data_IF_849138045053
#
_entry.id   IF_849138045053
#
_cell.length_a   1.000
_cell.length_b   1.000
_cell.length_c   1.000
_cell.angle_alpha   90.00
_cell.angle_beta   90.00
_cell.angle_gamma   90.00
#
_symmetry.space_group_name_H-M   'P 1'
#
loop_
_entity.id
_entity.type
_entity.pdbx_description
1 polymer ?
#
# COMPACT_ATOMS: atom_id res chain seq x y z
N UNK A 1 -1.41 22.43 -73.43
CA UNK A 1 -2.85 21.71 -73.80
C UNK A 1 -2.76 21.20 -75.12
N UNK A 2 -2.88 20.26 -76.19
CA UNK A 2 -2.86 19.52 -77.05
C UNK A 2 -1.84 18.96 -77.38
N UNK A 3 -0.81 18.32 -77.18
CA UNK A 3 0.19 17.38 -77.38
C UNK A 3 0.43 15.81 -77.09
N UNK A 4 -0.11 15.60 -75.69
CA UNK A 4 -0.12 14.43 -75.34
C UNK A 4 -1.11 13.80 -75.24
N UNK A 5 -2.74 14.36 -75.90
CA UNK A 5 -3.74 13.57 -75.76
C UNK A 5 -3.30 12.71 -77.30
N UNK A 6 -3.03 13.00 -77.95
CA UNK A 6 -2.76 12.52 -79.36
C UNK A 6 -1.96 11.13 -79.63
N UNK A 7 -1.11 11.30 -78.43
CA UNK A 7 0.17 10.33 -78.43
C UNK A 7 -0.73 8.86 -77.42
N UNK A 8 -1.63 9.45 -76.92
CA UNK A 8 -2.28 8.03 -75.99
C UNK A 8 -3.22 7.51 -76.93
N UNK A 9 -4.11 8.39 -77.44
CA UNK A 9 -5.17 8.09 -78.49
C UNK A 9 -4.21 6.53 -79.34
N UNK A 10 -3.00 7.20 -79.54
CA UNK A 10 -2.30 6.78 -81.14
C UNK A 10 -1.98 5.07 -80.07
N UNK A 11 -1.48 5.02 -79.00
CA UNK A 11 -1.61 3.77 -78.28
C UNK A 11 -2.54 2.98 -77.89
N UNK A 12 -3.63 3.63 -77.69
CA UNK A 12 -4.96 2.05 -77.60
C UNK A 12 -5.43 1.97 -78.88
N UNK A 13 -5.34 2.13 -80.02
CA UNK A 13 -5.42 1.49 -81.09
C UNK A 13 -4.74 0.67 -81.55
N UNK A 14 -3.29 0.61 -81.29
CA UNK A 14 -2.13 -0.44 -81.79
C UNK A 14 -2.37 -1.79 -80.98
N UNK A 15 -3.51 -1.77 -79.82
CA UNK A 15 -3.59 -3.10 -79.05
C UNK A 15 -4.61 -3.77 -79.34
N UNK A 16 -5.42 -3.18 -80.24
CA UNK A 16 -6.87 -3.78 -81.07
C UNK A 16 -6.56 -4.56 -82.06
N UNK A 17 -5.56 -5.48 -82.87
CA UNK A 17 -5.23 -5.29 -83.85
C UNK A 17 -4.84 -7.26 -82.92
N UNK A 18 -4.17 -7.36 -82.72
CA UNK A 18 -3.43 -8.52 -81.81
C UNK A 18 -4.29 -9.38 -81.75
N UNK A 19 -4.66 -11.04 -82.22
CA UNK A 19 -5.44 -12.20 -82.09
C UNK A 19 -6.94 -12.20 -82.28
N UNK A 20 -6.72 -12.13 -84.35
CA UNK A 20 -8.09 -12.95 -84.18
C UNK A 20 -7.56 -14.19 -85.09
N UNK A 21 -7.95 -15.43 -85.21
CA UNK A 21 -7.71 -16.53 -85.36
C UNK A 21 -6.68 -18.17 -85.52
N UNK A 22 -8.03 -18.50 -83.95
CA UNK A 22 -7.70 -19.71 -83.91
C UNK A 22 -9.11 -20.62 -84.39
N UNK A 23 -8.91 -21.83 -84.86
CA UNK A 23 -9.94 -21.92 -85.60
C UNK A 23 -11.05 -23.36 -84.93
N UNK A 24 -12.53 -23.31 -85.20
CA UNK A 24 -13.80 -24.24 -84.29
C UNK A 24 -13.30 -25.72 -84.35
N UNK A 25 -13.08 -25.94 -83.00
CA UNK A 25 -13.89 -27.17 -83.28
C UNK A 25 -14.13 -28.02 -81.29
N UNK A 26 -14.97 -27.89 -80.89
CA UNK A 26 -15.69 -28.93 -80.09
C UNK A 26 -15.64 -28.79 -78.83
N UNK A 27 -16.76 -28.33 -77.96
CA UNK A 27 -17.54 -29.62 -76.80
C UNK A 27 -17.14 -29.85 -75.74
N UNK A 28 -18.19 -29.07 -74.53
CA UNK A 28 -18.04 -30.16 -73.15
C UNK A 28 -16.92 -29.62 -72.33
N UNK A 29 -17.45 -29.69 -70.75
CA UNK A 29 -18.42 -29.46 -70.02
C UNK A 29 -17.60 -29.68 -68.36
N UNK A 30 -17.84 -28.74 -67.62
CA UNK A 30 -17.50 -28.80 -65.83
C UNK A 30 -16.15 -29.01 -65.53
N UNK A 31 -15.73 -28.71 -64.32
CA UNK A 31 -15.96 -29.04 -63.36
C UNK A 31 -16.03 -27.91 -61.88
N UNK A 32 -16.60 -28.04 -60.97
CA UNK A 32 -16.63 -27.23 -59.94
C UNK A 32 -16.08 -27.73 -58.70
N UNK A 33 -14.47 -27.89 -58.15
CA UNK A 33 -14.27 -28.41 -56.97
C UNK A 33 -14.58 -27.56 -56.00
N UNK A 34 -15.42 -27.96 -55.00
CA UNK A 34 -15.31 -27.91 -53.36
C UNK A 34 -14.58 -28.76 -52.67
N UNK A 35 -13.86 -27.12 -51.77
CA UNK A 35 -12.65 -27.42 -50.64
C UNK A 35 -13.72 -27.48 -49.74
N UNK A 36 -13.38 -28.13 -48.85
CA UNK A 36 -13.59 -28.72 -47.29
C UNK A 36 -12.92 -27.50 -46.25
N UNK A 37 -12.81 -26.26 -45.71
CA UNK A 37 -12.90 -25.54 -44.59
C UNK A 37 -13.21 -25.92 -43.44
N UNK A 38 -12.22 -26.76 -42.09
CA UNK A 38 -12.88 -27.04 -40.82
C UNK A 38 -12.69 -26.05 -40.55
N UNK A 39 -13.94 -25.54 -39.88
CA UNK A 39 -14.47 -24.03 -39.05
C UNK A 39 -14.10 -24.65 -37.73
N UNK A 40 -13.35 -23.88 -37.09
CA UNK A 40 -12.60 -23.56 -35.91
C UNK A 40 -13.71 -22.61 -35.41
N UNK A 41 -14.47 -22.78 -33.95
CA UNK A 41 -14.81 -21.72 -33.65
C UNK A 41 -14.97 -20.80 -33.14
N UNK A 42 -15.37 -20.10 -33.95
CA UNK A 42 -15.61 -18.26 -34.47
C UNK A 42 -15.46 -17.42 -32.93
N UNK A 43 -15.54 -18.17 -31.75
CA UNK A 43 -15.94 -17.29 -30.17
C UNK A 43 -14.68 -16.86 -30.13
N UNK A 44 -14.73 -15.38 -30.55
CA UNK A 44 -13.80 -14.54 -29.84
C UNK A 44 -13.40 -14.63 -28.17
N UNK A 45 -12.24 -14.57 -28.05
CA UNK A 45 -11.86 -14.71 -26.03
C UNK A 45 -12.14 -14.03 -25.73
N UNK A 46 -12.63 -13.20 -25.45
CA UNK A 46 -13.10 -11.85 -24.56
C UNK A 46 -12.25 -11.51 -23.22
N UNK A 47 -11.93 -10.40 -23.26
CA UNK A 47 -10.84 -10.61 -21.98
C UNK A 47 -11.42 -9.12 -21.32
N UNK A 48 -11.47 -8.89 -19.93
CA UNK A 48 -11.66 -7.78 -19.33
C UNK A 48 -10.88 -7.10 -19.31
N UNK A 49 -10.24 -5.45 -19.78
CA UNK A 49 -9.22 -4.76 -19.96
C UNK A 49 -9.66 -3.31 -19.35
N UNK A 50 -8.84 -2.99 -18.44
CA UNK A 50 -8.82 -1.59 -18.10
C UNK A 50 -7.98 -0.40 -18.28
N UNK A 51 -8.17 0.49 -18.64
CA UNK A 51 -7.28 1.99 -19.24
C UNK A 51 -6.94 2.52 -17.92
N UNK A 52 -5.38 2.38 -17.46
CA UNK A 52 -4.53 2.56 -16.11
C UNK A 52 -4.41 4.28 -16.61
N UNK A 53 -5.03 5.15 -15.28
CA UNK A 53 -4.36 6.56 -15.35
C UNK A 53 -3.74 6.83 -14.02
N UNK A 54 -2.83 7.61 -14.71
CA UNK A 54 -1.71 8.45 -13.60
C UNK A 54 -2.40 8.79 -12.64
N UNK A 55 -2.63 8.75 -10.98
CA UNK A 55 -3.07 8.93 -10.02
C UNK A 55 -1.53 8.74 -9.17
N UNK A 56 -1.61 10.25 -8.14
CA UNK A 56 -0.98 10.04 -6.89
C UNK A 56 -1.60 8.52 -6.10
N UNK A 57 -0.59 8.26 -5.51
CA UNK A 57 -0.83 6.78 -4.74
C UNK A 57 -0.26 7.42 -3.54
N UNK A 58 -0.85 7.84 -2.19
CA UNK A 58 -0.12 7.78 -1.43
C UNK A 58 -0.49 6.45 -0.26
N UNK A 59 0.82 6.01 -0.07
CA UNK A 59 1.35 5.23 0.71
C UNK A 59 1.54 5.33 2.22
N UNK A 60 0.25 5.08 2.90
CA UNK A 60 0.28 5.97 4.63
C UNK A 60 1.29 4.35 5.51
N UNK A 61 1.99 4.80 6.15
CA UNK A 61 2.78 4.08 7.21
C UNK A 61 1.82 3.77 8.38
N UNK A 62 0.85 3.24 8.41
CA UNK A 62 0.19 3.04 10.03
C UNK A 62 1.25 2.24 10.93
N UNK A 63 1.92 2.97 11.44
CA UNK A 63 2.49 2.46 12.53
C UNK A 63 2.02 2.71 14.44
N UNK A 64 1.47 1.71 14.41
CA UNK A 64 0.68 1.42 15.64
C UNK A 64 2.05 0.94 16.78
N UNK A 65 1.76 1.59 18.38
CA UNK A 65 2.71 1.87 19.28
C UNK A 65 1.84 2.05 20.07
N UNK A 66 2.95 1.34 21.71
CA UNK A 66 1.91 1.76 22.81
C UNK A 66 2.58 3.11 23.50
N UNK A 67 2.05 3.59 24.70
CA UNK A 67 2.15 5.06 24.96
C UNK A 67 3.24 4.39 26.57
N UNK A 68 4.03 4.96 26.52
CA UNK A 68 4.61 4.73 28.28
C UNK A 68 4.91 5.74 29.01
N UNK A 69 4.76 5.65 30.28
CA UNK A 69 5.44 6.94 31.02
C UNK A 69 6.92 7.33 31.03
N UNK A 70 6.87 8.53 30.82
CA UNK A 70 8.40 9.40 30.73
C UNK A 70 9.57 8.07 31.84
N UNK A 71 9.01 8.98 32.65
CA UNK A 71 9.82 8.11 34.21
C UNK A 71 8.27 7.68 34.95
N UNK A 72 8.83 6.43 35.90
CA UNK A 72 8.27 6.04 36.81
C UNK A 72 9.25 6.13 38.37
N UNK A 73 8.48 6.48 39.11
CA UNK A 73 8.80 6.23 40.64
C UNK A 73 8.53 5.11 41.39
N UNK A 74 8.97 4.39 41.94
CA UNK A 74 8.29 3.14 42.79
C UNK A 74 8.43 3.60 43.93
N UNK A 75 7.88 4.06 44.79
CA UNK A 75 7.88 4.69 46.34
C UNK A 75 7.41 3.26 47.35
N UNK A 76 8.57 3.56 48.32
CA UNK A 76 8.72 2.77 49.25
C UNK A 76 9.37 3.53 50.83
N UNK A 77 9.00 3.19 51.89
CA UNK A 77 9.91 3.36 53.12
C UNK A 77 10.98 2.48 53.40
N UNK A 78 11.65 3.15 53.92
CA UNK A 78 12.82 2.54 54.28
C UNK A 78 12.98 1.62 55.46
N UNK A 79 12.16 2.12 56.71
CA UNK A 79 11.39 1.21 57.58
C UNK A 79 10.21 0.36 57.49
N UNK A 80 9.96 -0.25 58.21
CA UNK A 80 8.59 -1.39 57.87
C UNK A 80 7.83 -0.45 59.19
N UNK A 81 7.41 0.25 59.36
CA UNK A 81 6.63 0.80 60.19
C UNK A 81 4.96 0.87 59.71
N UNK A 82 4.76 1.80 60.74
CA UNK A 82 2.55 1.26 60.33
C UNK A 82 3.06 3.26 59.68
N UNK A 83 1.96 3.47 58.60
CA UNK A 83 1.62 4.47 58.23
C UNK A 83 0.72 5.60 59.24
N UNK A 84 1.16 6.49 59.44
CA UNK A 84 0.68 7.66 60.52
C UNK A 84 -0.64 8.36 59.41
N UNK A 85 0.05 8.82 58.31
CA UNK A 85 -1.11 9.95 57.73
C UNK A 85 -1.03 10.04 56.12
N UNK A 86 -1.21 10.08 55.33
CA UNK A 86 -1.19 10.51 53.99
C UNK A 86 -1.67 11.28 53.22
N UNK A 87 -0.93 12.27 52.81
CA UNK A 87 -1.09 13.77 52.37
C UNK A 87 -1.97 14.02 50.95
N UNK A 88 -1.38 12.93 50.00
CA UNK A 88 -2.32 12.74 48.76
C UNK A 88 -3.40 12.34 48.83
N UNK A 89 -3.96 12.12 47.34
CA UNK A 89 -5.46 11.76 46.61
C UNK A 89 -4.87 10.89 45.48
N UNK A 90 -5.21 9.84 45.68
CA UNK A 90 -4.99 9.09 44.02
C UNK A 90 -5.51 10.49 42.68
N UNK A 91 -4.44 10.49 41.91
CA UNK A 91 -4.48 11.48 40.85
C UNK A 91 -4.32 13.36 40.77
N UNK A 92 -3.94 12.49 42.21
CA UNK A 92 -3.05 14.40 42.59
C UNK A 92 -1.91 14.50 42.05
N UNK A 93 -1.63 15.82 41.13
CA UNK A 93 0.12 15.99 40.71
C UNK A 93 0.46 16.10 42.24
N UNK A 94 1.99 16.24 41.96
CA UNK A 94 3.13 16.06 43.09
C UNK A 94 4.28 16.40 42.75
N UNK A 95 4.55 17.15 43.23
CA UNK A 95 6.46 17.56 43.10
C UNK A 95 7.51 16.78 43.64
N UNK A 96 8.87 17.17 43.00
CA UNK A 96 10.16 17.01 44.01
C UNK A 96 9.88 16.90 45.31
N UNK A 97 10.12 16.38 46.43
CA UNK A 97 10.46 16.52 48.11
C UNK A 97 9.07 16.78 48.31
N UNK A 98 7.84 16.75 47.99
CA UNK A 98 6.70 16.79 48.78
C UNK A 98 6.22 15.62 49.40
N UNK A 99 5.76 16.03 50.26
CA UNK A 99 5.74 14.78 51.84
C UNK A 99 4.55 14.17 51.33
N UNK A 100 4.70 13.06 51.12
CA UNK A 100 3.05 12.50 50.38
C UNK A 100 2.55 11.27 51.38
N UNK A 101 3.13 11.47 52.12
CA UNK A 101 2.90 10.29 53.77
C UNK A 101 3.65 10.03 54.74
N UNK A 102 3.98 10.04 55.74
CA UNK A 102 4.43 9.45 56.60
C UNK A 102 3.83 8.57 57.97
N UNK A 103 5.25 8.01 58.84
CA UNK A 103 5.47 6.97 59.19
C UNK A 103 5.46 7.18 60.82
N UNK A 104 4.87 6.08 61.48
CA UNK A 104 4.37 6.59 62.75
C UNK A 104 6.02 6.50 63.03
N UNK A 105 6.45 7.77 63.83
CA UNK A 105 7.50 8.11 64.83
C UNK A 105 8.05 7.56 66.18
N UNK A 106 6.66 7.51 66.53
CA UNK A 106 7.20 6.70 68.05
C UNK A 106 8.69 6.16 68.30
N UNK A 107 8.55 5.03 67.47
CA UNK A 107 9.64 3.80 68.02
C UNK A 107 11.24 4.80 67.49
N UNK A 108 10.83 5.34 66.34
CA UNK A 108 12.09 5.95 65.81
C UNK A 108 12.78 7.56 67.10
N UNK A 109 11.60 7.83 67.48
CA UNK A 109 11.74 8.85 68.58
C UNK A 109 12.24 8.63 70.20
N UNK A 110 12.12 7.03 70.25
CA UNK A 110 12.30 6.61 71.68
C UNK A 110 13.58 6.06 71.03
N UNK A 111 13.80 5.54 70.22
CA UNK A 111 15.49 5.08 69.89
C UNK A 111 16.42 6.10 70.02
N UNK A 112 16.31 7.11 69.42
CA UNK A 112 16.91 8.67 68.94
C UNK A 112 16.82 9.17 70.54
N UNK A 113 15.86 9.09 71.67
CA UNK A 113 16.10 9.72 72.75
C UNK A 113 17.25 8.79 73.66
N UNK A 114 16.62 7.72 73.91
CA UNK A 114 17.59 6.46 74.26
C UNK A 114 19.23 6.74 74.07
N UNK A 115 19.47 7.17 72.69
CA UNK A 115 20.76 7.34 72.19
C UNK A 115 22.03 9.00 72.37
N UNK A 116 20.81 9.43 72.74
CA UNK A 116 21.54 10.54 73.41
C UNK A 116 21.85 10.79 74.90
N UNK A 117 20.56 10.21 75.62
CA UNK A 117 21.04 9.65 76.85
C UNK A 117 22.33 9.24 77.57
N UNK A 118 22.46 8.00 76.04
CA UNK A 118 23.37 7.28 76.45
C UNK A 118 24.87 8.13 75.77
N UNK A 119 24.81 9.13 75.06
CA UNK A 119 25.81 9.57 74.40
C UNK A 119 26.30 11.09 75.51
N UNK A 120 25.25 11.56 76.56
CA UNK A 120 25.20 12.32 77.58
C UNK A 120 25.79 11.74 78.84
N UNK A 121 25.76 10.68 79.18
CA UNK A 121 26.30 9.43 80.24
C UNK A 121 27.64 9.40 80.23
N UNK A 122 27.92 9.35 78.82
CA UNK A 122 29.64 8.85 78.44
C UNK A 122 30.57 9.90 78.90
#
# INVERSE_FOLDING_TARGET
>A
MKKYNCIWVLLCCLACVGTTSCSDKKSSADEQEKGVTTVLPDTKNEVTTQILKKRTFAHELVSNGKVNARSKADLRFETGEVIARIYVKNGDRVHKGQKLAELDKFRLEQKLSQAEDALLKA
#
